data_IF_848888826225
#
_entry.id   IF_848888826225
#
_cell.length_a   1.000
_cell.length_b   1.000
_cell.length_c   1.000
_cell.angle_alpha   90.00
_cell.angle_beta   90.00
_cell.angle_gamma   90.00
#
_symmetry.space_group_name_H-M   'P 1'
#
loop_
_entity.id
_entity.type
_entity.pdbx_description
1 polymer ?
#
# COMPACT_ATOMS: atom_id res chain seq x y z
N UNK A 1 28.32 -33.48 -15.55
CA UNK A 1 28.11 -31.94 -16.57
C UNK A 1 27.45 -31.04 -15.00
N UNK A 2 28.95 -30.85 -14.09
CA UNK A 2 28.50 -29.75 -13.16
C UNK A 2 27.23 -28.03 -13.55
N UNK A 3 26.65 -28.26 -12.70
CA UNK A 3 25.84 -26.80 -12.86
C UNK A 3 26.44 -25.59 -13.01
N UNK A 4 26.86 -25.05 -14.25
CA UNK A 4 27.61 -24.22 -13.76
C UNK A 4 27.21 -22.78 -12.52
N UNK A 5 28.29 -22.17 -12.15
CA UNK A 5 27.34 -21.27 -11.53
C UNK A 5 26.75 -19.95 -11.40
N UNK A 6 25.44 -19.80 -11.56
CA UNK A 6 24.17 -18.67 -12.06
C UNK A 6 25.39 -17.75 -12.04
N UNK A 7 25.56 -16.92 -13.08
CA UNK A 7 25.79 -16.06 -13.05
C UNK A 7 24.62 -14.64 -12.48
N UNK A 8 25.93 -13.64 -11.67
CA UNK A 8 25.08 -12.61 -11.32
C UNK A 8 23.91 -11.96 -12.03
N UNK A 9 24.62 -11.90 -13.10
CA UNK A 9 23.10 -11.20 -14.19
C UNK A 9 22.03 -11.78 -14.51
N UNK A 10 22.33 -13.36 -14.59
CA UNK A 10 21.06 -13.68 -14.64
C UNK A 10 20.13 -14.21 -13.50
N UNK A 11 20.65 -14.19 -11.99
CA UNK A 11 19.95 -14.05 -10.50
C UNK A 11 19.21 -12.65 -11.17
N UNK A 12 19.81 -11.59 -11.46
CA UNK A 12 19.01 -10.24 -11.54
C UNK A 12 17.77 -10.18 -12.19
N UNK A 13 17.94 -10.96 -13.61
CA UNK A 13 16.99 -11.09 -14.65
C UNK A 13 15.80 -11.88 -13.70
N UNK A 14 15.81 -13.05 -13.07
CA UNK A 14 15.25 -13.77 -12.81
C UNK A 14 14.62 -12.99 -11.26
N UNK A 15 15.28 -12.53 -10.51
CA UNK A 15 14.09 -11.48 -9.49
C UNK A 15 13.55 -10.47 -10.00
N UNK A 16 14.07 -9.46 -11.30
CA UNK A 16 12.98 -8.63 -12.27
C UNK A 16 11.56 -9.30 -12.56
N UNK A 17 12.07 -10.40 -13.40
CA UNK A 17 11.06 -11.64 -14.29
C UNK A 17 10.03 -11.47 -12.77
N UNK A 18 10.21 -12.50 -11.85
CA UNK A 18 9.78 -12.80 -10.45
C UNK A 18 8.86 -11.25 -10.31
N UNK A 19 9.40 -10.26 -9.55
CA UNK A 19 9.21 -8.94 -9.19
C UNK A 19 7.88 -7.98 -10.38
N UNK A 20 7.95 -8.64 -11.77
CA UNK A 20 6.90 -8.09 -12.59
C UNK A 20 5.80 -9.14 -13.06
N UNK A 21 5.91 -10.56 -11.82
CA UNK A 21 4.48 -11.05 -12.49
C UNK A 21 3.44 -10.86 -11.74
N UNK A 22 2.30 -10.92 -12.25
CA UNK A 22 0.67 -10.61 -12.50
C UNK A 22 0.59 -10.86 -10.72
N UNK A 23 0.68 -11.89 -10.47
CA UNK A 23 0.52 -12.71 -9.06
C UNK A 23 1.03 -11.85 -8.13
N UNK A 24 2.15 -11.37 -7.97
CA UNK A 24 2.91 -10.09 -7.06
C UNK A 24 2.05 -8.76 -6.92
N UNK A 25 0.53 -8.44 -7.64
CA UNK A 25 -0.38 -7.90 -7.03
C UNK A 25 -0.36 -7.07 -5.70
N UNK A 26 -0.28 -6.28 -5.28
CA UNK A 26 -0.07 -5.80 -3.80
C UNK A 26 -1.64 -5.80 -3.83
N UNK A 27 -2.76 -6.39 -4.10
CA UNK A 27 -3.87 -6.73 -3.72
C UNK A 27 -3.89 -8.37 -3.18
N UNK A 28 -3.45 -9.01 -4.48
CA UNK A 28 -3.33 -10.33 -4.13
C UNK A 28 -2.60 -11.04 -3.42
N UNK A 29 -0.99 -10.31 -3.21
CA UNK A 29 -0.19 -10.89 -2.24
C UNK A 29 -0.28 -10.02 -0.98
N UNK A 30 -0.41 -8.38 -0.67
CA UNK A 30 -0.07 -7.58 0.40
C UNK A 30 -1.35 -7.52 0.93
N UNK A 31 -2.35 -7.43 0.57
CA UNK A 31 -4.19 -7.81 1.66
C UNK A 31 -4.02 -8.58 2.19
N UNK A 32 -4.02 -10.35 2.35
CA UNK A 32 -4.17 -10.63 2.74
C UNK A 32 -2.46 -10.88 4.26
N UNK A 33 -1.33 -10.20 4.20
CA UNK A 33 -0.53 -9.93 4.83
C UNK A 33 -0.51 -8.77 5.77
N UNK A 34 -1.15 -7.80 4.80
CA UNK A 34 -1.49 -6.69 6.00
C UNK A 34 -2.63 -6.86 6.82
N UNK A 35 -3.70 -7.81 5.93
CA UNK A 35 -4.80 -7.67 7.57
C UNK A 35 -4.39 -8.45 8.58
N UNK A 36 -3.82 -9.38 8.49
CA UNK A 36 -3.23 -10.66 9.36
C UNK A 36 -2.01 -9.73 10.59
N UNK A 37 -1.27 -8.99 9.58
CA UNK A 37 -0.41 -8.15 10.83
C UNK A 37 -1.51 -7.11 11.26
N UNK A 38 -2.14 -6.48 11.03
CA UNK A 38 -3.61 -6.02 11.45
C UNK A 38 -3.91 -6.55 12.66
N UNK A 39 -4.82 -7.78 12.55
CA UNK A 39 -5.37 -8.08 13.37
C UNK A 39 -4.40 -9.15 14.29
N UNK A 40 -3.26 -9.11 13.85
CA UNK A 40 -2.39 -10.08 14.83
C UNK A 40 -1.97 -8.82 16.20
N UNK A 41 -1.30 -7.39 15.49
CA UNK A 41 -0.95 -6.47 16.30
C UNK A 41 -1.79 -5.35 16.68
N UNK A 42 -3.18 -5.29 16.47
CA UNK A 42 -4.12 -4.09 16.26
C UNK A 42 -5.22 -4.80 17.34
N UNK A 43 -5.53 -4.70 18.32
CA UNK A 43 -6.48 -5.18 19.29
C UNK A 43 -7.70 -4.84 18.92
N UNK A 44 -8.82 -6.12 18.43
CA UNK A 44 -9.75 -5.89 17.97
C UNK A 44 -10.99 -4.49 18.87
N UNK A 45 -10.66 -5.00 20.12
CA UNK A 45 -11.29 -3.82 20.68
C UNK A 45 -11.20 -2.08 20.76
N UNK A 46 -9.97 -1.77 20.06
CA UNK A 46 -9.35 -0.62 19.34
C UNK A 46 -9.64 0.16 18.26
N UNK A 47 -10.19 0.95 18.14
CA UNK A 47 -10.53 2.12 16.91
C UNK A 47 -9.04 1.93 16.01
N UNK A 48 -9.10 1.51 15.02
CA UNK A 48 -7.93 2.03 13.58
C UNK A 48 -7.79 3.44 13.54
N UNK A 49 -6.58 3.77 13.54
CA UNK A 49 -6.79 5.07 12.72
C UNK A 49 -6.29 4.75 11.21
N UNK A 50 -6.58 5.46 10.02
CA UNK A 50 -6.33 5.12 8.96
C UNK A 50 -5.64 6.58 8.29
N UNK A 51 -4.09 6.69 7.50
CA UNK A 51 -3.90 8.16 7.56
C UNK A 51 -3.97 7.91 5.37
N UNK A 52 -4.17 9.06 5.20
CA UNK A 52 -3.78 9.12 3.52
C UNK A 52 -3.08 10.10 3.47
N UNK A 53 -1.69 9.33 2.51
CA UNK A 53 -0.76 10.28 2.54
C UNK A 53 -0.29 10.37 1.46
N UNK A 54 0.67 11.34 0.77
CA UNK A 54 1.15 11.79 -0.28
C UNK A 54 2.73 11.94 -0.20
N UNK A 55 3.36 11.50 -0.59
CA UNK A 55 4.61 11.24 -0.78
C UNK A 55 5.15 11.30 -3.01
N UNK A 56 5.91 12.20 -2.60
CA UNK A 56 6.90 12.24 -4.01
C UNK A 56 8.23 11.64 -4.06
N UNK A 57 8.55 10.47 -4.40
CA UNK A 57 9.31 9.79 -4.35
C UNK A 57 10.39 10.01 -5.76
N UNK A 58 11.30 10.71 -6.09
CA UNK A 58 11.59 11.48 -7.71
C UNK A 58 10.70 12.32 -8.39
N UNK A 59 10.42 10.89 -9.40
CA UNK A 59 9.38 11.48 -10.84
C UNK A 59 8.14 10.56 -10.56
N UNK A 60 8.72 9.80 -9.20
CA UNK A 60 6.99 8.88 -9.21
C UNK A 60 6.04 9.71 -8.00
N UNK A 61 4.71 10.16 -8.35
CA UNK A 61 4.06 10.64 -7.48
C UNK A 61 3.09 9.59 -6.85
N UNK A 62 3.45 9.16 -4.81
CA UNK A 62 2.81 8.33 -4.55
C UNK A 62 1.92 8.51 -3.38
N UNK A 63 0.93 7.95 -3.81
CA UNK A 63 -0.68 8.06 -2.91
C UNK A 63 -0.77 6.97 -2.12
N UNK A 64 -0.82 7.10 -1.03
CA UNK A 64 -0.99 5.91 -0.17
C UNK A 64 -1.83 5.84 1.11
N UNK A 65 -2.65 4.75 1.94
CA UNK A 65 -3.30 4.62 2.84
C UNK A 65 -2.47 3.84 3.76
N UNK A 66 -2.42 4.34 4.98
CA UNK A 66 -1.46 3.75 6.15
C UNK A 66 -2.41 2.89 7.20
N UNK A 67 -2.20 2.37 8.01
CA UNK A 67 -2.55 2.23 9.21
C UNK A 67 -1.63 2.74 10.09
N UNK A 68 -1.83 3.42 11.15
CA UNK A 68 -1.55 4.06 12.13
C UNK A 68 -1.82 3.19 13.40
N UNK A 69 -0.63 2.78 13.75
CA UNK A 69 -0.48 2.00 14.78
C UNK A 69 1.22 1.92 15.77
N UNK A 70 0.83 1.99 17.15
CA UNK A 70 2.13 2.12 18.06
C UNK A 70 3.16 3.54 17.27
N UNK A 71 3.10 4.55 17.05
CA UNK A 71 3.25 5.61 16.36
C UNK A 71 3.95 5.35 15.33
N UNK A 72 3.94 4.07 14.46
CA UNK A 72 4.19 3.80 12.82
C UNK A 72 2.93 4.18 12.37
N UNK A 73 3.43 4.24 10.69
CA UNK A 73 2.14 4.17 9.58
C UNK A 73 2.76 2.40 9.02
N UNK A 74 2.03 1.43 8.81
CA UNK A 74 1.56 0.72 8.61
C UNK A 74 0.96 0.39 6.76
N UNK A 75 1.80 0.72 5.39
CA UNK A 75 1.45 1.09 4.12
C UNK A 75 0.03 -0.09 4.05
N UNK A 76 -0.98 -0.36 3.70
CA UNK A 76 -2.34 -0.67 3.16
C UNK A 76 -2.51 -0.76 1.93
N UNK A 77 -2.33 0.12 1.39
CA UNK A 77 -2.39 0.65 -0.12
C UNK A 77 -1.75 1.86 -0.73
N UNK A 78 -1.54 1.44 -2.25
CA UNK A 78 -0.98 2.89 -2.68
C UNK A 78 -1.17 2.77 -4.32
N UNK A 79 -1.07 3.64 -4.93
CA UNK A 79 -1.12 3.91 -6.39
C UNK A 79 0.27 4.80 -6.36
N UNK A 80 0.19 5.08 -7.82
CA UNK A 80 1.03 5.79 -8.75
C UNK A 80 -0.02 7.13 -9.36
N UNK A 81 0.26 8.17 -9.11
CA UNK A 81 -0.50 9.83 -9.82
C UNK A 81 0.36 9.61 -11.14
N UNK A 82 -0.22 9.70 -11.74
CA UNK A 82 0.13 10.19 -13.32
C UNK A 82 0.51 12.18 -13.38
N UNK A 83 0.06 12.53 -12.53
CA UNK A 83 -0.17 14.19 -12.27
C UNK A 83 0.85 14.37 -11.20
N UNK A 84 1.33 15.75 -11.62
CA UNK A 84 2.01 16.47 -10.35
C UNK A 84 1.40 17.39 -10.11
N UNK A 85 0.60 17.54 -9.03
CA UNK A 85 -0.81 18.11 -8.08
C UNK A 85 -1.08 17.54 -7.12
N UNK A 86 -2.46 17.90 -6.78
CA UNK A 86 -3.18 17.41 -5.98
C UNK A 86 -4.22 16.23 -5.99
N UNK A 87 -4.59 15.34 -5.57
CA UNK A 87 -5.26 14.48 -5.34
C UNK A 87 -6.88 14.87 -5.34
N UNK A 88 -7.33 14.64 -6.44
CA UNK A 88 -9.00 14.68 -6.59
C UNK A 88 -10.03 13.75 -5.61
N UNK A 89 -11.16 14.58 -5.67
CA UNK A 89 -11.99 13.42 -4.44
C UNK A 89 -12.54 12.10 -5.25
N UNK A 90 -11.92 11.53 -6.39
CA UNK A 90 -12.41 10.13 -7.43
C UNK A 90 -10.94 9.55 -7.38
N UNK A 91 -9.89 10.13 -6.54
CA UNK A 91 -8.66 9.13 -6.83
C UNK A 91 -8.70 8.89 -5.37
N UNK A 92 -9.25 9.89 -4.35
CA UNK A 92 -9.26 9.45 -2.90
C UNK A 92 -10.20 8.26 -3.10
N UNK A 93 -11.36 8.30 -3.44
CA UNK A 93 -12.07 6.93 -3.29
C UNK A 93 -11.80 5.92 -4.09
N UNK A 94 -11.01 6.01 -5.02
CA UNK A 94 -10.55 4.96 -5.76
C UNK A 94 -9.15 4.19 -5.16
N UNK A 95 -8.55 4.96 -4.15
CA UNK A 95 -7.58 4.26 -3.71
C UNK A 95 -8.10 4.13 -2.07
N UNK A 96 -9.32 4.36 -1.58
CA UNK A 96 -9.98 4.42 -0.59
C UNK A 96 -10.62 2.78 -0.57
N UNK A 97 -11.32 2.57 -1.42
CA UNK A 97 -12.67 1.65 -1.57
C UNK A 97 -11.84 0.15 -1.74
N UNK A 98 -10.79 -0.20 -1.69
CA UNK A 98 -10.40 -1.72 -1.27
C UNK A 98 -9.81 -1.56 0.12
N UNK A 99 -9.65 -1.00 0.57
CA UNK A 99 -8.87 -0.42 1.90
C UNK A 99 -9.95 -0.64 2.96
N UNK A 100 -10.80 -0.08 2.39
CA UNK A 100 -12.27 -0.25 3.16
C UNK A 100 -12.92 -1.15 2.94
N UNK A 101 -13.44 -1.85 2.20
CA UNK A 101 -13.61 -3.84 1.65
C UNK A 101 -12.86 -4.20 2.89
N UNK A 102 -11.36 -4.38 2.68
CA UNK A 102 -10.50 -5.11 3.46
C UNK A 102 -10.89 -4.93 4.73
N UNK A 103 -11.30 -3.95 5.49
CA UNK A 103 -11.45 -3.64 6.70
C UNK A 103 -13.39 -3.49 6.98
N UNK A 104 -13.79 -4.29 6.59
CA UNK A 104 -15.01 -4.12 6.37
C UNK A 104 -15.63 -4.86 8.02
N UNK A 105 -15.80 -4.35 8.76
CA UNK A 105 -16.14 -5.31 9.89
C UNK A 105 -15.22 -4.77 11.26
N UNK A 106 -14.21 -4.01 10.93
CA UNK A 106 -13.35 -3.73 11.77
C UNK A 106 -13.90 -2.33 11.88
N UNK A 107 -13.98 -1.59 13.60
CA UNK A 107 -13.91 0.30 13.24
C UNK A 107 -12.38 0.64 13.38
N UNK A 108 -13.13 1.74 12.83
CA UNK A 108 -11.83 2.70 12.00
C UNK A 108 -12.05 4.06 11.36
N UNK A 109 -11.26 4.54 11.76
CA UNK A 109 -11.08 6.43 11.18
C UNK A 109 -10.69 6.70 10.05
N UNK A 110 -11.27 7.44 9.09
CA UNK A 110 -9.78 7.91 8.50
C UNK A 110 -9.53 9.20 8.86
N UNK A 111 -8.33 9.79 8.62
CA UNK A 111 -7.27 10.79 8.77
C UNK A 111 -6.87 11.21 7.61
N UNK A 112 -7.20 12.69 7.10
CA UNK A 112 -6.59 13.16 5.81
C UNK A 112 -5.84 14.77 6.40
N UNK A 113 -4.88 15.25 5.97
CA UNK A 113 -4.48 16.22 5.95
C UNK A 113 -5.35 17.64 5.03
N UNK A 114 -5.51 18.75 5.38
CA UNK A 114 -6.43 19.43 4.93
C UNK A 114 -6.07 19.69 3.44
N UNK A 115 -5.44 19.30 3.09
CA UNK A 115 -5.06 19.79 0.57
C UNK A 115 -6.30 18.45 0.58
N UNK A 116 -6.60 17.33 1.78
CA UNK A 116 -7.04 16.51 1.03
C UNK A 116 -9.08 16.71 0.78
N UNK A 117 -9.46 18.03 1.33
CA UNK A 117 -10.69 18.45 1.64
C UNK A 117 -10.38 19.89 0.30
N UNK A 118 -9.99 20.31 0.11
CA UNK A 118 -10.01 21.19 -0.93
C UNK A 118 -9.81 21.00 -2.48
N UNK A 119 -9.75 20.48 -3.59
CA UNK A 119 -10.44 19.73 -4.89
C UNK A 119 -11.32 18.90 -5.13
#
# INVERSE_FOLDING_TARGET
MFPQPILFESRRRYLQKFLKLHQLSVTLLWFPIIKHLIQTHCPQSKRLFIALDRTQWKQYNLFMVSVIWSKRAWPIYWTFLDKRGCSNLSEQQALLVPVIEMLKGDDFVVIGDREYLAC
#
